data_IF_057798351711
#
_entry.id   IF_057798351711
#
_cell.length_a   1.000
_cell.length_b   1.000
_cell.length_c   1.000
_cell.angle_alpha   90.00
_cell.angle_beta   90.00
_cell.angle_gamma   90.00
#
_symmetry.space_group_name_H-M   'P 1'
#
loop_
_entity.id
_entity.type
_entity.pdbx_description
1 polymer ?
#
# COMPACT_ATOMS: atom_id res chain seq x y z
N UNK A 1 5.24 -10.27 19.26
CA UNK A 1 4.97 -10.69 18.10
C UNK A 1 3.17 -10.05 17.74
N UNK A 2 2.73 -9.56 18.46
CA UNK A 2 1.34 -8.68 18.55
C UNK A 2 1.32 -7.65 17.93
N UNK A 3 2.32 -6.60 17.62
CA UNK A 3 2.40 -5.71 16.69
C UNK A 3 2.68 -5.99 14.97
N UNK A 4 3.19 -7.06 15.05
CA UNK A 4 3.35 -7.31 13.59
C UNK A 4 2.08 -8.11 12.73
N UNK A 5 1.23 -8.84 13.85
CA UNK A 5 0.05 -9.26 13.58
C UNK A 5 -0.93 -8.10 13.04
N UNK A 6 -0.76 -7.30 13.92
CA UNK A 6 -2.03 -5.84 13.71
C UNK A 6 -1.42 -4.89 12.94
N UNK A 7 -0.01 -5.05 12.31
CA UNK A 7 0.10 -4.01 11.09
C UNK A 7 0.20 -5.01 10.39
N UNK A 8 0.11 -6.19 9.77
CA UNK A 8 0.02 -7.12 8.24
C UNK A 8 -2.03 -6.92 8.70
N UNK A 9 -2.58 -7.10 9.80
CA UNK A 9 -4.05 -7.04 9.35
C UNK A 9 -4.41 -5.62 8.74
N UNK A 10 -3.70 -4.10 9.32
CA UNK A 10 -4.14 -3.26 8.63
C UNK A 10 -3.85 -2.91 7.28
N UNK A 11 -2.75 -3.91 6.99
CA UNK A 11 -2.07 -3.49 5.46
C UNK A 11 -3.17 -4.17 4.58
N UNK A 12 -3.53 -5.44 4.97
CA UNK A 12 -4.66 -5.55 4.44
C UNK A 12 -5.75 -5.31 4.22
N UNK A 13 -6.20 -4.52 5.27
CA UNK A 13 -7.57 -3.62 5.24
C UNK A 13 -7.60 -2.48 4.50
N UNK A 14 -6.32 -2.14 4.84
CA UNK A 14 -5.90 -1.09 3.58
C UNK A 14 -5.57 -1.14 1.87
N UNK A 15 -5.35 -2.46 1.87
CA UNK A 15 -5.47 -3.13 0.12
C UNK A 15 -6.76 -3.42 -0.33
N UNK A 16 -7.67 -4.15 1.01
CA UNK A 16 -9.26 -4.03 0.70
C UNK A 16 -9.95 -2.91 0.32
N UNK A 17 -9.72 -1.81 0.92
CA UNK A 17 -10.25 -0.53 0.15
C UNK A 17 -9.62 -0.10 -0.57
N UNK A 18 -8.56 -0.16 -0.88
CA UNK A 18 -8.14 0.30 -2.19
C UNK A 18 -9.00 -0.17 -3.48
N UNK A 19 -9.25 -1.86 -3.06
CA UNK A 19 -10.28 -2.42 -4.03
C UNK A 19 -11.03 -1.95 -4.07
N UNK A 20 -12.02 -1.72 -3.29
CA UNK A 20 -13.13 -0.90 -2.76
C UNK A 20 -13.79 0.28 -3.53
N UNK A 21 -11.94 1.36 -3.67
CA UNK A 21 -11.72 2.51 -4.26
C UNK A 21 -11.87 2.21 -5.50
N UNK A 22 -10.94 1.12 -6.34
CA UNK A 22 -11.37 0.60 -7.42
C UNK A 22 -12.74 0.70 -8.45
N UNK A 23 -13.17 -0.30 -7.19
CA UNK A 23 -15.10 -0.73 -7.77
C UNK A 23 -15.33 0.43 -7.97
N UNK A 24 -15.99 1.27 -6.54
CA UNK A 24 -16.15 2.82 -6.61
C UNK A 24 -16.23 3.74 -7.82
N UNK A 25 -14.63 3.45 -8.36
CA UNK A 25 -14.18 4.35 -9.42
C UNK A 25 -14.77 4.10 -10.77
N UNK A 26 -15.05 2.89 -10.73
CA UNK A 26 -15.49 2.14 -11.86
C UNK A 26 -16.83 2.39 -12.48
N UNK A 27 -17.74 2.03 -11.13
CA UNK A 27 -19.21 2.23 -10.92
C UNK A 27 -19.93 3.83 -11.35
N UNK A 28 -18.92 4.80 -10.73
CA UNK A 28 -18.62 6.20 -11.53
C UNK A 28 -18.73 6.70 -12.33
N UNK A 29 -17.23 5.80 -13.44
CA UNK A 29 -17.56 6.29 -14.48
C UNK A 29 -18.62 5.22 -15.47
N UNK A 30 -19.20 4.28 -14.63
CA UNK A 30 -20.66 3.99 -15.47
C UNK A 30 -21.52 5.17 -15.26
N UNK A 31 -21.97 5.34 -14.35
CA UNK A 31 -22.48 6.58 -13.88
C UNK A 31 -22.57 7.93 -14.74
N UNK A 32 -21.56 8.15 -14.98
CA UNK A 32 -21.04 9.33 -15.73
C UNK A 32 -21.17 9.20 -16.97
N UNK A 33 -21.27 7.91 -17.73
CA UNK A 33 -21.71 7.27 -18.80
C UNK A 33 -23.41 7.50 -19.53
N UNK A 34 -24.08 6.99 -18.55
CA UNK A 34 -25.06 7.04 -18.66
C UNK A 34 -25.76 8.44 -18.44
N UNK A 35 -25.30 9.54 -17.19
CA UNK A 35 -25.29 10.72 -17.27
C UNK A 35 -25.66 11.34 -18.76
N UNK A 36 -24.06 11.29 -19.37
CA UNK A 36 -23.72 11.73 -20.56
C UNK A 36 -24.66 11.11 -22.17
N UNK A 37 -25.09 10.06 -21.67
CA UNK A 37 -26.37 9.54 -22.54
C UNK A 37 -28.24 10.32 -22.47
N UNK A 38 -28.29 10.16 -21.09
CA UNK A 38 -29.20 11.29 -20.93
C UNK A 38 -29.24 12.40 -21.17
N UNK A 39 -28.32 13.10 -21.53
CA UNK A 39 -28.28 14.66 -22.19
C UNK A 39 -27.98 15.54 -20.78
N UNK A 40 -27.46 14.58 -19.84
CA UNK A 40 -27.13 15.66 -18.21
C UNK A 40 -25.44 15.67 -18.53
N UNK A 41 -25.24 16.72 -19.37
CA UNK A 41 -23.56 16.96 -19.68
C UNK A 41 -22.94 17.30 -18.29
N UNK A 42 -23.67 17.89 -17.99
CA UNK A 42 -22.92 18.69 -16.71
C UNK A 42 -22.58 18.09 -15.60
N UNK A 43 -23.67 16.92 -14.85
CA UNK A 43 -23.88 15.81 -14.12
C UNK A 43 -22.95 14.99 -14.47
N UNK A 44 -22.44 14.35 -15.71
CA UNK A 44 -21.45 13.60 -16.41
C UNK A 44 -20.17 14.27 -16.27
N UNK A 45 -20.01 15.23 -16.40
CA UNK A 45 -18.63 15.98 -16.39
C UNK A 45 -18.37 15.63 -14.48
N UNK A 46 -19.26 16.26 -13.40
CA UNK A 46 -19.03 16.27 -12.13
C UNK A 46 -18.91 14.92 -11.96
N UNK A 47 -19.63 13.88 -12.28
CA UNK A 47 -19.27 12.79 -12.07
C UNK A 47 -17.46 11.79 -12.52
N UNK A 48 -17.16 12.70 -13.38
CA UNK A 48 -16.04 12.14 -13.57
C UNK A 48 -14.89 12.66 -13.33
N UNK A 49 -15.10 13.71 -12.68
CA UNK A 49 -14.22 14.77 -11.86
C UNK A 49 -14.51 13.92 -10.54
N UNK A 50 -15.07 13.14 -10.23
CA UNK A 50 -15.41 12.45 -8.83
C UNK A 50 -14.65 11.14 -9.31
N UNK A 51 -14.37 10.08 -10.39
CA UNK A 51 -13.71 9.16 -10.49
C UNK A 51 -12.60 9.42 -10.56
N UNK A 52 -11.36 10.83 -10.90
CA UNK A 52 -10.07 11.20 -11.12
C UNK A 52 -9.91 11.26 -9.43
N UNK A 53 -10.45 11.86 -8.84
CA UNK A 53 -10.49 11.95 -7.42
C UNK A 53 -10.36 10.50 -6.60
N UNK A 54 -11.51 9.74 -6.78
CA UNK A 54 -11.45 8.60 -6.16
C UNK A 54 -10.02 7.42 -6.75
N UNK A 55 -9.95 7.90 -8.14
CA UNK A 55 -8.43 7.26 -8.75
C UNK A 55 -7.07 7.57 -7.90
N UNK A 56 -6.98 8.91 -7.81
CA UNK A 56 -5.91 9.30 -6.94
C UNK A 56 -5.58 8.86 -5.51
N UNK A 57 -7.07 8.65 -4.81
CA UNK A 57 -6.97 8.37 -3.43
C UNK A 57 -6.64 7.10 -3.22
N UNK A 58 -6.99 6.22 -4.27
CA UNK A 58 -6.45 4.96 -4.44
C UNK A 58 -5.20 4.26 -4.61
N UNK A 59 -4.51 5.28 -5.77
CA UNK A 59 -3.01 5.46 -5.73
C UNK A 59 -2.18 5.60 -4.67
N UNK A 60 -2.78 6.53 -3.93
CA UNK A 60 -2.14 7.15 -2.71
C UNK A 60 -2.40 6.04 -1.52
N UNK A 61 -3.66 5.70 -1.11
CA UNK A 61 -4.01 4.25 -0.36
C UNK A 61 -2.83 3.30 -0.66
N UNK A 62 -2.75 2.68 -1.86
CA UNK A 62 -1.28 1.46 -2.25
C UNK A 62 -0.79 1.74 -2.11
N UNK A 63 0.34 3.07 -2.09
CA UNK A 63 1.33 3.57 -1.98
C UNK A 63 1.55 3.99 -0.16
N UNK A 64 0.54 4.18 0.68
CA UNK A 64 0.88 3.94 2.15
C UNK A 64 0.26 2.30 2.51
N UNK A 65 -0.18 1.21 1.73
CA UNK A 65 -0.19 0.22 2.58
C UNK A 65 1.46 -0.34 1.64
N UNK A 66 1.73 0.02 0.49
CA UNK A 66 3.23 -0.57 0.11
C UNK A 66 3.89 -0.02 1.06
N UNK A 67 4.33 1.14 1.81
CA UNK A 67 5.27 1.71 2.61
C UNK A 67 5.21 0.95 3.82
N UNK A 68 4.29 0.78 4.75
CA UNK A 68 3.25 0.20 5.73
C UNK A 68 3.90 -1.57 5.95
N UNK A 69 3.97 -1.84 4.31
CA UNK A 69 3.97 -3.20 4.16
C UNK A 69 6.03 -3.50 4.49
N UNK A 70 6.36 -2.65 3.67
CA UNK A 70 7.80 -2.88 3.77
C UNK A 70 8.93 -2.06 4.72
N UNK A 71 8.66 -1.55 5.62
CA UNK A 71 8.53 -0.63 6.99
C UNK A 71 8.93 -1.71 7.84
N UNK A 72 7.79 -2.83 8.03
CA UNK A 72 8.43 -4.47 8.70
C UNK A 72 9.32 -4.91 8.05
N UNK A 73 10.11 -4.90 6.87
CA UNK A 73 10.80 -5.76 6.47
C UNK A 73 12.50 -4.70 6.53
N UNK A 74 12.32 -3.41 6.57
CA UNK A 74 13.82 -2.69 6.82
C UNK A 74 14.33 -2.67 8.63
N UNK A 75 13.32 -2.96 9.40
CA UNK A 75 13.71 -3.67 10.67
C UNK A 75 14.56 -5.01 10.95
N UNK A 76 13.70 -5.36 9.64
CA UNK A 76 15.32 -7.16 9.20
C UNK A 76 15.93 -7.22 8.84
N UNK A 77 15.85 -6.47 7.89
CA UNK A 77 17.48 -6.41 7.04
C UNK A 77 18.68 -5.57 7.86
N UNK A 78 17.84 -4.47 8.36
CA UNK A 78 19.53 -4.16 9.64
C UNK A 78 19.56 -5.05 10.98
N UNK A 79 18.61 -5.82 11.62
CA UNK A 79 18.86 -6.78 12.15
C UNK A 79 19.59 -8.22 11.93
N UNK A 80 19.28 -7.95 10.57
CA UNK A 80 20.27 -9.21 9.30
C UNK A 80 21.28 -8.76 9.17
N UNK A 81 21.56 -7.61 9.10
CA UNK A 81 23.09 -6.73 9.16
C UNK A 81 24.02 -7.14 9.98
N UNK A 82 23.27 -6.71 10.94
CA UNK A 82 23.78 -6.65 12.45
C UNK A 82 24.41 -8.03 12.76
N UNK A 83 23.47 -9.17 13.25
CA UNK A 83 24.18 -10.21 12.84
C UNK A 83 24.94 -10.60 12.66
N UNK A 84 24.51 -10.73 11.07
CA UNK A 84 26.45 -10.79 10.49
C UNK A 84 27.54 -10.22 10.30
N UNK A 85 27.63 -8.91 10.87
CA UNK A 85 28.71 -8.31 11.50
C UNK A 85 29.02 -8.70 12.69
N UNK A 86 28.42 -9.31 13.91
CA UNK A 86 28.24 -10.10 15.23
C UNK A 86 29.15 -11.43 14.85
N UNK A 87 28.66 -12.26 13.68
CA UNK A 87 29.08 -13.10 13.75
C UNK A 87 30.31 -12.82 12.98
N UNK A 88 31.07 -12.12 12.15
CA UNK A 88 32.16 -12.08 11.51
C UNK A 88 33.29 -11.63 12.34
N UNK A 89 33.16 -11.50 13.79
CA UNK A 89 34.06 -10.83 14.61
C UNK A 89 34.40 -12.04 15.68
N UNK A 90 33.61 -12.81 15.58
CA UNK A 90 34.12 -14.35 16.50
C UNK A 90 35.10 -15.45 15.90
N UNK A 91 35.40 -15.34 14.59
CA UNK A 91 36.43 -16.21 14.25
C UNK A 91 37.82 -15.74 13.81
N UNK A 92 38.60 -15.26 14.32
CA UNK A 92 39.80 -14.69 14.48
C UNK A 92 40.26 -14.05 16.02
N UNK A 93 40.73 -15.39 16.32
CA UNK A 93 41.17 -16.09 17.91
C UNK A 93 41.80 -17.07 17.31
N UNK A 94 42.40 -17.85 16.16
CA UNK A 94 43.62 -18.72 16.62
C UNK A 94 44.67 -18.06 17.66
N UNK A 95 44.77 -18.88 18.83
CA UNK A 95 46.07 -19.37 19.22
C UNK A 95 46.82 -20.33 19.11
N UNK A 96 47.85 -20.24 18.88
CA UNK A 96 49.02 -21.53 18.89
C UNK A 96 50.30 -21.11 18.34
N UNK A 97 51.06 -21.11 19.61
CA UNK A 97 52.78 -21.05 19.52
C UNK A 97 53.36 -20.56 19.23
#
# INVERSE_FOLDING_TARGET
MWMRKRRDSLVQDLYETVEDLRSLGDHLMELSLEMAQNNLPRAAQSTARMVLTVQEREILLRKHADRLSKTGNLGRRVTDHLADRAAGTSSDSRPDN
#
